data_IF_462221779725
#
_entry.id   IF_462221779725
#
_cell.length_a   1.000
_cell.length_b   1.000
_cell.length_c   1.000
_cell.angle_alpha   90.00
_cell.angle_beta   90.00
_cell.angle_gamma   90.00
#
_symmetry.space_group_name_H-M   'P 1'
#
loop_
_entity.id
_entity.type
_entity.pdbx_description
1 polymer ?
#
# COMPACT_ATOMS: atom_id res chain seq x y z
N UNK A 1 -0.89 33.11 -12.71
CA UNK A 1 -0.73 32.88 -12.16
C UNK A 1 -0.37 32.09 -12.38
N UNK A 2 -0.41 32.17 -12.60
CA UNK A 2 -0.44 30.67 -12.17
C UNK A 2 -0.26 29.97 -11.82
N UNK A 3 -0.19 30.00 -11.67
CA UNK A 3 0.03 28.47 -11.49
C UNK A 3 -0.73 28.07 -11.16
N UNK A 4 -0.49 28.39 -11.36
CA UNK A 4 -0.63 27.23 -10.62
C UNK A 4 -0.31 26.67 -10.51
N UNK A 5 -0.29 26.57 -11.02
CA UNK A 5 -0.34 25.86 -10.35
C UNK A 5 0.06 24.84 -10.37
N UNK A 6 0.46 25.64 -9.90
CA UNK A 6 0.88 24.47 -9.52
C UNK A 6 0.70 23.50 -9.14
N UNK A 7 1.02 23.60 -8.74
CA UNK A 7 0.20 22.66 -8.06
C UNK A 7 0.04 21.84 -7.83
N UNK A 8 0.16 21.33 -8.81
CA UNK A 8 -0.40 19.75 -8.44
C UNK A 8 1.44 18.78 -8.16
N UNK A 9 1.57 19.47 -8.86
CA UNK A 9 3.24 18.99 -8.78
C UNK A 9 2.99 18.61 -7.28
N UNK A 10 2.03 18.43 -6.69
CA UNK A 10 2.03 18.54 -4.70
C UNK A 10 1.98 16.83 -4.89
N UNK A 11 2.72 15.78 -5.26
CA UNK A 11 2.93 14.60 -5.31
C UNK A 11 3.42 14.14 -3.45
N UNK A 12 2.61 13.84 -2.83
CA UNK A 12 2.85 13.24 -1.57
C UNK A 12 4.07 12.30 -1.34
N UNK A 13 4.71 12.76 -0.84
CA UNK A 13 5.82 11.41 -0.49
C UNK A 13 5.17 9.58 -0.35
N UNK A 14 4.24 10.19 0.26
CA UNK A 14 3.07 8.77 0.65
C UNK A 14 2.99 7.94 -0.99
N UNK A 15 1.91 9.47 -1.93
CA UNK A 15 1.61 8.88 -3.27
C UNK A 15 2.62 8.17 -3.95
N UNK A 16 4.10 9.05 -3.92
CA UNK A 16 5.07 8.47 -4.71
C UNK A 16 5.70 7.03 -4.81
N UNK A 17 5.32 6.87 -3.20
CA UNK A 17 6.03 5.55 -2.44
C UNK A 17 4.67 4.41 -2.95
N UNK A 18 4.06 4.98 -3.49
CA UNK A 18 2.47 3.93 -3.55
C UNK A 18 3.06 3.61 -5.34
N UNK A 19 3.46 4.23 -6.23
CA UNK A 19 3.56 4.59 -7.38
C UNK A 19 5.01 3.24 -7.33
N UNK A 20 5.97 3.52 -6.93
CA UNK A 20 6.81 3.01 -6.83
C UNK A 20 6.88 1.49 -6.48
N UNK A 21 5.85 1.39 -4.82
CA UNK A 21 5.22 -0.03 -5.13
C UNK A 21 4.28 -0.69 -5.94
N UNK A 22 3.70 -0.30 -6.94
CA UNK A 22 2.93 -0.69 -8.10
C UNK A 22 3.88 -1.32 -9.09
N UNK A 23 4.66 -0.39 -9.44
CA UNK A 23 5.85 -0.63 -10.40
C UNK A 23 6.39 -1.77 -10.09
N UNK A 24 6.96 -1.98 -8.50
CA UNK A 24 8.26 -3.29 -8.50
C UNK A 24 6.93 -4.48 -8.05
N UNK A 25 5.68 -4.13 -7.82
CA UNK A 25 5.22 -5.21 -7.72
C UNK A 25 4.17 -6.00 -9.10
N UNK A 26 4.02 -5.34 -9.62
CA UNK A 26 3.69 -5.46 -11.34
C UNK A 26 4.94 -5.87 -12.28
N UNK A 27 5.99 -5.89 -11.85
CA UNK A 27 7.33 -6.43 -12.20
C UNK A 27 7.74 -7.51 -11.87
N UNK A 28 7.11 -8.21 -10.63
CA UNK A 28 7.92 -8.97 -9.88
C UNK A 28 6.57 -10.62 -10.53
N UNK A 29 7.24 -11.62 -11.12
CA UNK A 29 6.60 -12.69 -11.84
C UNK A 29 6.10 -13.48 -10.74
N UNK A 30 6.99 -13.25 -9.44
CA UNK A 30 6.80 -14.75 -8.69
C UNK A 30 5.81 -13.95 -7.87
N UNK A 31 5.25 -12.38 -7.71
CA UNK A 31 4.14 -12.05 -6.83
C UNK A 31 3.10 -12.85 -7.79
N UNK A 32 2.72 -12.47 -8.78
CA UNK A 32 1.55 -13.08 -9.82
C UNK A 32 1.09 -14.81 -9.15
N UNK A 33 1.69 -15.20 -8.58
CA UNK A 33 1.22 -16.85 -8.17
C UNK A 33 0.94 -16.24 -7.04
N UNK A 34 0.95 -15.79 -5.53
CA UNK A 34 0.65 -15.72 -4.83
C UNK A 34 -0.55 -15.26 -4.45
N UNK A 35 -0.81 -13.84 -6.00
CA UNK A 35 -2.40 -12.92 -5.39
C UNK A 35 -2.93 -13.83 -6.54
N UNK A 36 -3.04 -14.89 -7.27
CA UNK A 36 -3.99 -15.76 -7.81
C UNK A 36 -5.14 -15.71 -7.15
N UNK A 37 -6.63 -15.27 -7.84
CA UNK A 37 -7.51 -15.59 -7.05
C UNK A 37 -7.63 -14.79 -6.03
N UNK A 38 -6.93 -13.61 -5.42
CA UNK A 38 -6.60 -13.10 -4.31
C UNK A 38 -7.28 -11.01 -5.07
N UNK A 39 -8.12 -10.79 -4.70
CA UNK A 39 -8.52 -8.92 -5.46
C UNK A 39 -8.64 -8.59 -4.07
N UNK A 40 -7.80 -7.70 -3.83
CA UNK A 40 -8.00 -6.84 -2.34
C UNK A 40 -7.64 -5.33 -2.96
N UNK A 41 -8.00 -4.41 -1.95
CA UNK A 41 -8.31 -2.96 -1.91
C UNK A 41 -6.99 -2.62 -0.77
N UNK A 42 -6.36 -2.15 -0.82
CA UNK A 42 -4.90 -1.78 0.03
C UNK A 42 -5.19 -0.09 0.36
N UNK A 43 -6.08 -0.14 1.58
CA UNK A 43 -6.14 1.67 2.15
C UNK A 43 -4.98 1.86 2.43
N UNK A 44 -3.93 2.90 2.31
CA UNK A 44 -3.02 3.62 2.88
C UNK A 44 -3.62 4.95 3.62
N UNK A 45 -2.99 4.59 5.13
CA UNK A 45 -3.63 5.98 5.91
C UNK A 45 -3.02 6.48 6.63
N UNK A 46 -1.93 7.73 6.37
CA UNK A 46 -1.32 8.36 6.81
C UNK A 46 -1.58 9.32 8.04
N UNK A 47 -0.90 8.77 9.55
CA UNK A 47 -1.78 8.93 10.69
C UNK A 47 -1.73 10.58 10.98
N UNK A 48 -0.12 10.69 10.63
CA UNK A 48 -0.05 12.20 10.89
C UNK A 48 -0.37 12.96 9.45
N UNK A 49 -0.66 12.91 8.17
CA UNK A 49 -0.82 13.72 7.61
C UNK A 49 -2.02 13.47 7.46
N UNK A 50 -3.08 12.79 7.49
CA UNK A 50 -4.37 12.23 7.03
C UNK A 50 -4.72 12.04 5.69
N UNK A 51 -3.95 11.76 5.03
CA UNK A 51 -3.07 11.45 3.29
C UNK A 51 -4.48 9.86 3.64
N UNK A 52 -5.03 9.72 2.61
CA UNK A 52 -5.54 8.33 2.24
C UNK A 52 -5.30 7.79 1.21
N UNK A 53 -4.93 6.89 0.26
CA UNK A 53 -4.65 6.56 -0.90
C UNK A 53 -5.26 4.93 -0.80
N UNK A 54 -6.04 4.64 -2.28
CA UNK A 54 -6.47 3.07 -2.17
C UNK A 54 -6.18 2.56 -3.15
N UNK A 55 -4.89 1.57 -3.04
CA UNK A 55 -4.69 0.83 -4.09
C UNK A 55 -5.04 -0.54 -4.56
N UNK A 56 -5.98 -0.65 -5.35
CA UNK A 56 -6.72 -1.58 -6.31
C UNK A 56 -5.55 -2.86 -6.65
N UNK A 57 -5.78 -4.04 -6.04
CA UNK A 57 -4.78 -5.05 -6.56
C UNK A 57 -6.56 -6.23 -7.26
N UNK A 58 -6.22 -6.43 -8.38
CA UNK A 58 -6.71 -7.23 -9.23
C UNK A 58 -6.36 -7.81 -10.28
N UNK A 59 -6.82 -9.25 -10.83
CA UNK A 59 -6.19 -9.48 -12.02
C UNK A 59 -4.83 -10.02 -11.97
N UNK A 60 -4.19 -9.85 -11.09
CA UNK A 60 -3.06 -10.47 -10.82
C UNK A 60 -1.91 -8.74 -11.11
N UNK A 61 -2.18 -7.72 -10.78
CA UNK A 61 -1.73 -6.28 -11.13
C UNK A 61 -2.46 -5.44 -9.59
N UNK A 62 -1.74 -4.17 -9.60
CA UNK A 62 -2.09 -3.32 -8.76
C UNK A 62 -1.99 -2.27 -9.92
N UNK A 63 -3.08 -2.47 -10.25
CA UNK A 63 -3.97 -1.59 -11.41
C UNK A 63 -4.70 -0.16 -10.84
N UNK A 64 -5.10 0.48 -9.69
CA UNK A 64 -4.89 1.95 -9.91
C UNK A 64 -4.62 2.58 -8.18
N UNK A 65 -4.43 3.82 -8.23
CA UNK A 65 -3.82 3.94 -7.00
C UNK A 65 -4.84 5.86 -7.21
N UNK A 66 -5.76 5.50 -5.80
CA UNK A 66 -6.76 6.95 -6.10
C UNK A 66 -6.54 7.85 -4.44
N UNK A 67 -6.88 8.89 -4.39
CA UNK A 67 -7.09 9.52 -3.70
C UNK A 67 -8.20 8.70 -2.85
N UNK A 68 -8.14 8.79 -1.15
CA UNK A 68 -9.08 8.55 -0.70
C UNK A 68 -9.72 7.27 -0.64
N UNK A 69 -10.72 6.96 -0.14
CA UNK A 69 -10.81 5.61 0.32
C UNK A 69 -12.94 5.56 -0.04
N UNK A 70 -13.37 5.09 -1.27
CA UNK A 70 -14.62 4.72 -1.41
C UNK A 70 -15.36 3.14 -0.65
N UNK A 71 -14.34 2.61 -0.41
CA UNK A 71 -14.67 0.89 0.14
C UNK A 71 -14.88 1.42 1.49
N UNK A 72 -16.22 0.60 1.79
CA UNK A 72 -17.19 0.34 3.29
C UNK A 72 -16.05 -0.61 3.78
N UNK A 73 -15.71 0.53 5.57
CA UNK A 73 -14.57 -0.84 6.35
C UNK A 73 -15.10 -2.20 6.70
N UNK A 74 -16.58 -2.70 6.45
CA UNK A 74 -16.69 -3.74 6.61
C UNK A 74 -16.69 -4.34 5.40
N UNK A 75 -16.10 -3.97 4.13
CA UNK A 75 -16.02 -5.05 2.91
C UNK A 75 -15.01 -5.85 3.16
N UNK A 76 -14.73 -7.16 3.10
CA UNK A 76 -13.96 -7.99 3.31
C UNK A 76 -12.97 -8.55 2.23
N UNK A 77 -12.49 -7.49 1.61
CA UNK A 77 -11.50 -7.63 0.46
C UNK A 77 -10.39 -6.33 0.91
N UNK A 78 -11.28 -5.17 2.09
CA UNK A 78 -10.70 -4.33 2.15
C UNK A 78 -9.25 -4.42 3.21
N UNK A 79 -7.94 -4.04 3.11
CA UNK A 79 -7.14 -4.36 3.61
C UNK A 79 -6.32 -2.70 4.14
N UNK A 80 -6.53 -2.63 5.37
CA UNK A 80 -6.28 -1.35 5.75
C UNK A 80 -4.84 -1.23 6.30
N UNK A 81 -3.79 -0.31 6.02
CA UNK A 81 -2.47 0.09 6.65
C UNK A 81 -2.46 1.71 7.47
N UNK A 82 -2.74 1.63 8.47
CA UNK A 82 -2.31 3.04 9.07
C UNK A 82 -0.74 2.79 10.11
N UNK A 83 -0.27 4.00 9.18
CA UNK A 83 1.26 4.58 10.07
C UNK A 83 1.33 5.37 9.71
N UNK A 84 2.68 6.53 10.05
CA UNK A 84 3.13 7.71 9.69
C UNK A 84 3.12 7.73 8.57
N UNK A 85 3.17 8.48 8.07
CA UNK A 85 3.71 8.85 6.21
C UNK A 85 4.93 8.26 6.29
N UNK A 86 6.35 8.81 7.38
CA UNK A 86 7.44 8.35 6.98
C UNK A 86 7.58 6.71 6.93
N UNK A 87 6.65 5.94 7.92
CA UNK A 87 6.64 4.67 8.53
C UNK A 87 6.34 4.00 6.79
N UNK A 88 4.93 4.38 6.08
CA UNK A 88 4.27 3.97 4.93
C UNK A 88 5.56 4.31 3.87
N UNK A 89 6.18 5.49 3.57
CA UNK A 89 6.52 5.69 2.74
C UNK A 89 8.03 4.29 2.67
N UNK A 90 8.80 4.03 3.64
CA UNK A 90 9.55 3.18 3.66
C UNK A 90 9.19 2.00 4.19
N UNK A 91 8.18 1.26 3.93
CA UNK A 91 7.79 0.07 3.72
C UNK A 91 6.66 -0.11 2.33
N UNK A 92 6.17 0.85 1.66
CA UNK A 92 6.35 0.63 0.57
C UNK A 92 7.15 0.66 -0.81
N UNK A 93 8.42 1.61 -0.32
CA UNK A 93 9.73 1.36 -0.82
C UNK A 93 10.57 -0.41 -0.40
N UNK A 94 10.33 -1.07 0.63
CA UNK A 94 11.26 -1.90 0.74
C UNK A 94 12.39 -1.56 1.58
N UNK A 95 12.24 -0.32 2.51
CA UNK A 95 12.92 0.14 3.49
C UNK A 95 12.92 -0.44 5.19
N UNK A 96 11.37 -1.14 5.18
CA UNK A 96 11.19 -1.54 6.48
C UNK A 96 10.43 -2.29 6.27
N UNK A 97 10.37 -3.29 6.84
CA UNK A 97 9.77 -4.94 6.46
C UNK A 97 8.60 -4.62 7.77
N UNK A 98 7.31 -4.69 6.66
CA UNK A 98 6.46 -4.71 7.61
C UNK A 98 5.72 -6.14 8.83
N UNK A 99 6.55 -6.90 8.59
CA UNK A 99 6.35 -7.66 9.89
C UNK A 99 7.25 -6.95 11.14
N UNK A 100 8.44 -6.19 11.03
CA UNK A 100 8.95 -5.77 11.83
C UNK A 100 7.78 -3.97 12.65
N UNK A 101 7.64 -3.82 11.17
CA UNK A 101 6.71 -2.63 11.99
C UNK A 101 5.47 -2.72 12.54
N UNK A 102 4.86 -3.79 12.63
CA UNK A 102 3.93 -4.31 13.15
C UNK A 102 4.09 -4.31 14.72
N UNK A 103 5.29 -5.74 14.85
CA UNK A 103 5.81 -6.28 16.06
C UNK A 103 6.29 -4.16 17.47
N UNK A 104 7.15 -3.20 16.25
CA UNK A 104 7.69 -1.93 16.45
C UNK A 104 6.37 -1.17 16.89
N UNK A 105 5.21 -1.84 16.64
CA UNK A 105 4.08 -0.51 16.75
C UNK A 105 3.93 0.55 15.68
N UNK A 106 4.70 0.70 14.93
CA UNK A 106 5.02 1.64 14.03
C UNK A 106 3.67 1.55 12.80
N UNK A 107 3.17 0.36 12.49
CA UNK A 107 2.23 -0.19 12.04
C UNK A 107 0.73 -1.03 12.45
N UNK A 108 -0.29 -0.53 12.00
CA UNK A 108 -1.79 -0.97 12.48
C UNK A 108 -1.83 -0.93 10.87
N UNK A 109 -2.26 -3.00 11.00
CA UNK A 109 -3.11 -3.63 10.27
C UNK A 109 -4.26 -4.02 9.72
N UNK A 110 -5.47 -3.74 9.62
CA UNK A 110 -6.78 -4.31 9.79
C UNK A 110 -6.99 -5.33 8.36
N UNK A 111 -7.19 -6.10 8.87
CA UNK A 111 -7.98 -7.30 7.94
C UNK A 111 -7.57 -8.47 8.70
N UNK A 112 -7.77 -9.71 8.20
CA UNK A 112 -8.25 -11.29 8.20
C UNK A 112 -6.24 -11.62 8.91
N UNK A 113 -6.35 -12.73 9.18
CA UNK A 113 -4.98 -13.14 9.59
C UNK A 113 -4.73 -13.71 8.42
N UNK A 114 -5.07 -14.50 7.44
CA UNK A 114 -4.56 -15.18 6.17
C UNK A 114 -4.23 -13.45 5.51
N UNK A 115 -4.71 -12.54 5.09
CA UNK A 115 -4.32 -11.48 4.72
C UNK A 115 -2.91 -11.10 4.97
N UNK A 116 -2.65 -10.80 6.55
CA UNK A 116 -1.41 -10.28 7.10
C UNK A 116 -0.78 -11.28 6.36
N UNK A 117 -0.63 -12.70 6.58
CA UNK A 117 0.12 -13.59 5.49
C UNK A 117 0.45 -13.47 4.44
N UNK A 118 -0.51 -13.19 3.80
CA UNK A 118 -0.03 -13.22 2.52
C UNK A 118 0.54 -11.41 1.74
N UNK A 119 0.57 -10.48 2.77
CA UNK A 119 1.20 -9.48 2.59
C UNK A 119 2.66 -9.84 3.01
N UNK A 120 2.74 -10.23 3.90
CA UNK A 120 3.84 -10.42 4.36
C UNK A 120 4.69 -11.03 3.59
N UNK A 121 4.18 -12.24 2.51
CA UNK A 121 4.29 -13.35 1.60
C UNK A 121 4.82 -11.68 0.33
N UNK A 122 4.32 -10.91 0.56
CA UNK A 122 3.87 -10.40 -0.87
C UNK A 122 5.27 -9.25 -0.03
N UNK A 123 5.39 -9.07 0.58
CA UNK A 123 6.55 -8.23 0.95
C UNK A 123 8.24 -8.87 0.32
N UNK A 124 8.25 -10.00 0.77
CA UNK A 124 9.15 -11.11 0.70
C UNK A 124 9.53 -11.42 -0.56
N UNK A 125 8.57 -11.34 -1.27
CA UNK A 125 9.05 -12.04 -2.67
C UNK A 125 9.54 -10.74 -3.26
N UNK A 126 8.75 -9.39 -3.44
CA UNK A 126 8.86 -7.82 -4.25
C UNK A 126 10.44 -7.39 -3.79
N UNK A 127 10.58 -7.59 -2.26
CA UNK A 127 11.56 -6.80 -1.50
C UNK A 127 12.88 -7.43 -0.97
N UNK A 128 12.71 -9.02 -0.93
CA UNK A 128 13.25 -9.86 -0.40
C UNK A 128 13.25 -9.80 0.95
N UNK A 129 12.53 -9.34 1.90
CA UNK A 129 12.51 -9.04 2.94
C UNK A 129 12.39 -10.45 3.96
#
# INVERSE_FOLDING_TARGET
>A
MAATDVTPVQTSALLSSLHDFQRTFNENQRVKKLIKNWNRFLKAESTDTSEIFTVTIQDLAANEIQPGCSIPEDNEDLVTLQASEEALVRIFTGKYNPAHALIDGALAVFCSERDKVKLEAIAMVIWGL
#
